data_IF_242772347986
#
_entry.id   IF_242772347986
#
_cell.length_a   1.000
_cell.length_b   1.000
_cell.length_c   1.000
_cell.angle_alpha   90.00
_cell.angle_beta   90.00
_cell.angle_gamma   90.00
#
_symmetry.space_group_name_H-M   'P 1'
#
loop_
_entity.id
_entity.type
_entity.pdbx_description
1 polymer ?
#
# COMPACT_ATOMS: atom_id res chain seq x y z
N UNK A 1 8.51 -0.95 21.39
CA UNK A 1 9.22 0.37 21.11
C UNK A 1 10.18 -0.35 19.71
N UNK A 2 9.74 -1.05 19.09
CA UNK A 2 10.81 -1.72 18.01
C UNK A 2 10.59 -1.27 16.27
N UNK A 3 8.93 -0.52 16.01
CA UNK A 3 8.66 0.00 15.24
C UNK A 3 9.42 1.47 14.76
N UNK A 4 10.48 2.13 15.03
CA UNK A 4 10.89 3.69 14.69
C UNK A 4 12.66 3.10 13.83
N UNK A 5 12.98 1.55 13.91
CA UNK A 5 14.42 1.73 13.32
C UNK A 5 14.22 1.47 12.42
N UNK A 6 13.41 0.79 11.40
CA UNK A 6 13.61 0.33 9.85
C UNK A 6 12.64 1.29 9.01
N UNK A 7 12.17 2.34 9.83
CA UNK A 7 11.47 3.41 9.48
C UNK A 7 12.68 4.89 8.81
N UNK A 8 13.36 4.53 10.24
CA UNK A 8 14.78 5.74 9.91
C UNK A 8 15.88 5.69 8.54
N UNK A 9 15.67 4.50 8.50
CA UNK A 9 16.63 3.71 7.53
C UNK A 9 15.81 4.38 5.82
N UNK A 10 14.90 4.18 5.88
CA UNK A 10 14.53 4.84 4.55
C UNK A 10 14.67 6.08 4.43
N UNK A 11 14.28 6.97 5.24
CA UNK A 11 14.57 8.51 5.06
C UNK A 11 15.86 9.33 4.96
N UNK A 12 17.19 7.95 5.25
CA UNK A 12 18.40 8.21 4.54
C UNK A 12 19.07 7.54 3.43
N UNK A 13 18.06 6.83 3.06
CA UNK A 13 17.90 6.02 1.07
C UNK A 13 17.65 7.57 0.16
N UNK A 14 16.61 7.86 0.66
CA UNK A 14 16.05 8.99 -0.05
C UNK A 14 16.37 10.16 -0.63
N UNK A 15 17.79 10.31 0.49
CA UNK A 15 18.50 11.67 0.51
C UNK A 15 17.75 13.34 0.13
N UNK A 16 16.32 12.85 0.91
CA UNK A 16 15.59 14.50 1.06
C UNK A 16 15.97 15.17 2.21
N UNK A 17 16.85 15.56 2.38
CA UNK A 17 17.40 16.47 3.34
C UNK A 17 17.48 17.72 2.59
N UNK A 18 16.71 18.38 1.28
CA UNK A 18 16.37 19.71 1.13
C UNK A 18 14.43 19.81 1.46
N UNK A 19 14.48 21.26 2.01
CA UNK A 19 13.52 21.59 2.21
C UNK A 19 12.81 22.06 0.84
N UNK A 20 11.52 21.29 0.25
CA UNK A 20 11.20 21.88 -0.94
C UNK A 20 9.96 22.46 -0.77
N UNK A 21 9.81 24.14 -0.77
CA UNK A 21 8.68 24.77 -0.82
C UNK A 21 7.65 24.49 -2.15
N UNK A 22 6.71 25.08 -1.62
CA UNK A 22 5.20 25.11 -2.85
C UNK A 22 5.19 25.20 -4.28
N UNK A 23 5.16 24.09 -4.55
CA UNK A 23 4.86 23.94 -6.08
C UNK A 23 4.97 24.16 -7.65
N UNK A 24 6.16 23.36 -7.56
CA UNK A 24 6.94 22.94 -8.93
C UNK A 24 7.69 22.19 -9.24
N UNK A 25 7.97 20.92 -8.18
CA UNK A 25 9.09 20.03 -7.79
C UNK A 25 8.63 19.09 -8.49
N UNK A 26 8.94 17.78 -8.91
CA UNK A 26 8.35 16.39 -9.30
C UNK A 26 7.42 15.84 -7.64
N UNK A 27 6.48 15.64 -8.31
CA UNK A 27 5.06 15.18 -6.93
C UNK A 27 5.90 14.29 -6.17
N UNK A 28 6.38 14.29 -4.66
CA UNK A 28 7.22 13.65 -4.20
C UNK A 28 6.63 12.05 -3.62
N UNK A 29 5.62 11.89 -4.08
CA UNK A 29 4.81 10.68 -3.96
C UNK A 29 5.30 10.20 -5.18
N UNK A 30 5.69 10.41 -5.98
CA UNK A 30 6.14 10.06 -7.81
C UNK A 30 7.51 9.34 -7.66
N UNK A 31 8.39 10.23 -6.75
CA UNK A 31 9.44 9.82 -6.09
C UNK A 31 9.78 8.66 -5.47
N UNK A 32 8.71 7.95 -4.44
CA UNK A 32 8.45 6.83 -3.87
C UNK A 32 8.57 5.99 -4.64
N UNK A 33 7.42 6.34 -5.41
CA UNK A 33 7.07 5.20 -6.73
C UNK A 33 8.29 4.88 -7.51
N UNK A 34 8.99 5.96 -7.71
CA UNK A 34 10.16 5.21 -8.63
C UNK A 34 11.10 4.34 -7.85
N UNK A 35 11.54 5.04 -7.07
CA UNK A 35 12.57 4.32 -6.30
C UNK A 35 12.31 2.56 -5.22
N UNK A 36 11.17 2.63 -5.41
CA UNK A 36 10.41 1.78 -5.16
C UNK A 36 10.66 0.40 -6.13
N UNK A 37 10.11 1.18 -7.43
CA UNK A 37 10.49 -0.09 -8.57
C UNK A 37 11.74 -0.02 -9.36
N UNK A 38 12.50 0.92 -8.79
CA UNK A 38 13.95 0.42 -8.85
C UNK A 38 14.29 -0.13 -8.21
N UNK A 39 14.28 -0.40 -6.50
CA UNK A 39 15.20 -1.25 -5.83
C UNK A 39 14.40 -2.42 -5.43
N UNK A 40 12.86 -2.74 -6.03
CA UNK A 40 12.22 -3.89 -5.63
C UNK A 40 11.55 -4.16 -7.10
N UNK A 41 12.38 -4.59 -7.95
CA UNK A 41 12.70 -4.71 -9.54
C UNK A 41 11.29 -6.31 -9.30
N UNK A 42 11.41 -7.38 -8.71
CA UNK A 42 10.94 -8.38 -8.55
C UNK A 42 9.65 -8.34 -8.05
N UNK A 43 9.14 -7.50 -7.86
CA UNK A 43 7.59 -6.71 -6.90
C UNK A 43 7.08 -6.29 -8.08
N UNK A 44 6.00 -6.95 -8.39
CA UNK A 44 4.81 -6.39 -9.47
C UNK A 44 4.29 -5.30 -8.57
N UNK A 45 4.15 -3.85 -9.82
CA UNK A 45 3.68 -2.60 -9.10
C UNK A 45 2.49 -2.48 -9.81
N UNK A 46 1.31 -2.29 -9.50
CA UNK A 46 -0.06 -1.53 -10.27
C UNK A 46 -0.40 -0.67 -9.35
N UNK A 47 -0.74 0.55 -10.56
CA UNK A 47 -1.22 1.50 -10.45
C UNK A 47 -2.55 1.73 -9.71
N UNK A 48 -3.52 2.70 -8.85
CA UNK A 48 -4.52 2.83 -8.90
C UNK A 48 -5.68 2.77 -9.92
N UNK A 49 -5.34 3.22 -11.06
CA UNK A 49 -6.68 3.26 -12.23
C UNK A 49 -6.98 1.69 -12.23
N UNK A 50 -5.57 0.89 -12.39
CA UNK A 50 -5.27 -0.18 -13.07
C UNK A 50 -6.24 -0.94 -11.91
N UNK A 51 -6.23 -1.06 -10.25
CA UNK A 51 -6.64 -1.50 -9.53
C UNK A 51 -8.41 -1.01 -9.35
N UNK A 52 -8.20 0.35 -9.60
CA UNK A 52 -10.28 0.57 -9.68
C UNK A 52 -10.71 -0.19 -10.37
N UNK A 53 -10.41 -0.26 -11.79
CA UNK A 53 -11.10 -0.84 -13.05
C UNK A 53 -10.98 -2.06 -12.77
N UNK A 54 -10.47 -2.97 -12.41
CA UNK A 54 -10.36 -4.67 -11.74
C UNK A 54 -11.54 -4.73 -10.87
N UNK A 55 -11.64 -3.58 -9.91
CA UNK A 55 -12.72 -4.05 -8.94
C UNK A 55 -14.00 -3.73 -9.56
N UNK A 56 -14.27 -2.82 -10.15
CA UNK A 56 -15.16 -2.65 -10.88
C UNK A 56 -15.56 -3.40 -11.85
N UNK A 57 -14.86 -4.10 -12.39
CA UNK A 57 -15.20 -5.34 -13.42
C UNK A 57 -15.48 -6.69 -11.98
N UNK A 58 -15.36 -6.64 -11.35
CA UNK A 58 -15.67 -7.36 -9.87
C UNK A 58 -14.87 -9.11 -10.46
N UNK A 59 -13.19 -8.86 -10.87
CA UNK A 59 -12.38 -9.59 -11.26
C UNK A 59 -11.92 -10.11 -9.61
N UNK A 60 -11.57 -11.38 -9.95
CA UNK A 60 -10.91 -11.74 -8.44
C UNK A 60 -9.60 -11.53 -8.15
N UNK A 61 -9.28 -10.16 -6.36
CA UNK A 61 -8.59 -9.58 -6.25
C UNK A 61 -8.51 -9.41 -5.06
N UNK A 62 -7.66 -10.18 -4.44
CA UNK A 62 -7.24 -10.39 -2.65
C UNK A 62 -6.60 -8.58 -2.23
N UNK A 63 -7.39 -7.99 -1.73
CA UNK A 63 -6.93 -6.46 -1.28
C UNK A 63 -6.47 -6.77 0.13
N UNK A 64 -4.71 -6.43 0.02
CA UNK A 64 -4.42 -6.67 1.75
C UNK A 64 -4.30 -5.22 1.93
N UNK A 65 -4.40 -4.36 3.02
CA UNK A 65 -4.16 -3.24 3.75
C UNK A 65 -2.82 -3.69 5.02
N UNK A 66 -1.98 -3.19 5.00
CA UNK A 66 -0.78 -3.06 5.61
C UNK A 66 -0.50 -2.59 6.00
N UNK A 67 -1.64 -1.68 7.30
CA UNK A 67 -1.02 -0.47 7.67
C UNK A 67 -1.43 -0.96 9.33
N UNK A 68 -1.62 -0.26 9.92
CA UNK A 68 -1.65 -0.21 11.53
C UNK A 68 -3.60 -0.32 11.54
N UNK A 69 -3.94 -1.47 13.00
CA UNK A 69 -5.77 -1.20 12.87
C UNK A 69 -6.20 0.00 12.84
N UNK A 70 -5.14 1.78 13.56
CA UNK A 70 -5.89 2.66 13.97
C UNK A 70 -5.95 3.06 12.46
N UNK A 71 -4.67 2.73 11.59
CA UNK A 71 -4.86 3.92 10.24
C UNK A 71 -6.35 2.97 9.27
N UNK A 72 -6.25 1.50 9.03
CA UNK A 72 -7.36 1.16 8.56
C UNK A 72 -8.76 1.41 9.18
N UNK A 73 -8.67 1.92 10.52
CA UNK A 73 -10.30 2.04 10.92
C UNK A 73 -10.74 3.67 10.44
N UNK A 74 -9.50 4.43 10.20
CA UNK A 74 -9.96 5.74 9.52
C UNK A 74 -10.42 5.50 8.64
N UNK A 75 -9.96 5.21 7.20
CA UNK A 75 -10.32 4.69 6.15
C UNK A 75 -9.20 3.69 5.34
N UNK A 76 -10.44 2.54 4.54
CA UNK A 76 -9.34 1.42 3.68
C UNK A 76 -10.18 2.02 2.65
N UNK A 77 -9.24 0.74 1.31
CA UNK A 77 -10.56 0.59 0.51
C UNK A 77 -11.05 -0.33 0.32
N UNK A 78 -12.17 0.01 -0.41
CA UNK A 78 -13.81 -1.23 -0.25
C UNK A 78 -12.80 -2.48 -0.24
N UNK A 79 -12.90 -3.33 0.27
CA UNK A 79 -13.40 -4.61 0.29
C UNK A 79 -11.40 -5.28 0.86
N UNK A 80 -11.07 -3.89 1.45
CA UNK A 80 -9.56 -4.84 1.36
C UNK A 80 -9.70 -5.21 3.26
N UNK A 81 -8.73 -6.28 3.40
CA UNK A 81 -8.59 -7.09 4.57
C UNK A 81 -7.21 -6.17 4.64
N UNK A 82 -6.89 -6.48 6.38
CA UNK A 82 -5.87 -5.70 6.98
C UNK A 82 -4.98 -6.71 7.38
N UNK A 83 -3.80 -6.76 7.03
CA UNK A 83 -3.01 -7.38 7.30
C UNK A 83 -1.76 -7.07 8.02
N UNK A 84 -0.92 -7.87 9.16
CA UNK A 84 0.22 -7.09 9.75
C UNK A 84 1.12 -7.53 8.71
N UNK A 85 2.28 -6.20 8.78
CA UNK A 85 3.32 -6.06 7.80
C UNK A 85 4.34 -6.66 8.16
N UNK A 86 4.35 -7.73 9.38
CA UNK A 86 5.25 -8.86 9.83
C UNK A 86 5.11 -10.11 9.77
N UNK A 87 3.95 -10.24 9.16
CA UNK A 87 3.07 -11.44 8.87
C UNK A 87 3.64 -12.57 8.66
N UNK A 88 4.37 -13.71 9.13
CA UNK A 88 5.38 -14.90 8.93
C UNK A 88 4.68 -15.71 7.51
N UNK A 89 5.51 -16.10 6.74
CA UNK A 89 4.91 -16.86 5.58
C UNK A 89 3.68 -17.34 5.65
N UNK A 90 4.16 -18.79 6.67
CA UNK A 90 3.34 -19.68 6.99
C UNK A 90 1.96 -19.21 7.75
N UNK A 91 1.97 -18.21 8.67
CA UNK A 91 0.67 -17.75 8.96
C UNK A 91 -0.37 -17.44 7.73
N UNK A 92 0.52 -16.46 6.76
CA UNK A 92 0.29 -15.72 6.01
C UNK A 92 -1.14 -17.05 5.09
N UNK A 93 0.01 -18.05 4.79
CA UNK A 93 -0.81 -19.21 4.27
C UNK A 93 -1.78 -19.89 4.85
N UNK A 94 -1.95 -20.07 5.82
CA UNK A 94 -2.87 -20.83 6.88
C UNK A 94 -4.06 -19.49 6.89
N UNK A 95 -3.92 -18.31 7.30
CA UNK A 95 -4.92 -17.34 7.66
C UNK A 95 -5.26 -16.66 6.17
N UNK A 96 -4.91 -16.91 4.81
CA UNK A 96 -5.55 -16.10 3.87
C UNK A 96 -5.51 -16.94 2.24
N UNK A 97 -4.65 -18.49 3.02
CA UNK A 97 -4.31 -19.16 1.71
C UNK A 97 -5.71 -19.48 0.61
N UNK A 98 -6.95 -19.78 1.34
CA UNK A 98 -8.12 -19.71 0.33
C UNK A 98 -8.61 -18.37 0.07
N UNK A 99 -8.12 -17.40 0.65
CA UNK A 99 -8.87 -16.26 -0.30
C UNK A 99 -7.97 -15.72 -1.13
N UNK A 100 -6.41 -16.32 -1.27
CA UNK A 100 -5.56 -15.71 -2.51
C UNK A 100 -6.06 -16.61 -3.12
N UNK A 101 -5.93 -17.59 -3.05
CA UNK A 101 -6.19 -18.65 -4.51
C UNK A 101 -6.83 -18.50 -5.79
N UNK A 102 -6.04 -18.81 -6.82
CA UNK A 102 -6.79 -18.31 -8.22
C UNK A 102 -7.14 -16.77 -8.18
N UNK A 103 -6.72 -15.79 -7.17
CA UNK A 103 -6.99 -14.57 -7.49
C UNK A 103 -4.92 -13.50 -7.60
N UNK A 104 -5.46 -12.06 -8.00
CA UNK A 104 -4.15 -11.66 -8.15
C UNK A 104 -4.21 -10.87 -6.41
N UNK A 105 -3.08 -10.99 -5.59
CA UNK A 105 -2.68 -10.43 -4.15
C UNK A 105 -2.15 -9.22 -4.58
N UNK A 106 -2.84 -8.41 -3.75
CA UNK A 106 -2.25 -7.03 -4.16
C UNK A 106 -2.53 -6.17 -2.41
N UNK A 107 -1.08 -6.13 -2.47
CA UNK A 107 -1.21 -5.44 -1.07
C UNK A 107 -0.63 -4.07 -1.10
N UNK A 108 -1.45 -2.98 -0.37
CA UNK A 108 -0.86 -1.37 0.08
C UNK A 108 -0.46 -1.01 1.38
N UNK A 109 0.04 -0.01 1.32
CA UNK A 109 0.20 0.56 2.72
C UNK A 109 -0.31 2.35 2.44
N UNK A 110 0.79 2.70 3.28
CA UNK A 110 -0.15 4.68 3.38
C UNK A 110 0.70 5.15 1.51
N UNK A 111 1.88 4.94 1.35
CA UNK A 111 2.74 5.35 0.25
C UNK A 111 3.19 4.03 -0.23
N UNK A 112 3.44 3.14 -0.02
CA UNK A 112 3.65 1.61 -1.01
C UNK A 112 4.87 0.87 0.18
N UNK A 113 5.76 1.72 0.95
CA UNK A 113 7.00 1.16 1.20
C UNK A 113 6.80 -0.61 2.03
N UNK A 114 6.17 -0.20 3.22
CA UNK A 114 5.52 -1.11 3.66
C UNK A 114 4.84 -1.91 3.22
N UNK A 115 4.12 -2.54 2.27
CA UNK A 115 3.21 -3.16 1.07
C UNK A 115 4.75 -4.00 0.36
N UNK A 116 5.50 -3.43 -0.63
CA UNK A 116 6.54 -3.58 -1.25
C UNK A 116 7.19 -4.75 -0.49
N UNK A 117 7.58 -4.38 0.76
CA UNK A 117 8.39 -5.27 1.74
C UNK A 117 7.85 -6.52 2.31
N UNK A 118 6.32 -6.53 1.95
CA UNK A 118 5.26 -7.60 2.24
C UNK A 118 5.35 -8.57 1.57
N UNK A 119 4.92 -8.08 0.21
CA UNK A 119 4.66 -8.41 -1.10
C UNK A 119 6.36 -8.75 -1.22
N UNK A 120 7.46 -8.86 -1.35
CA UNK A 120 8.24 -9.24 -1.87
C UNK A 120 8.76 -10.43 -0.73
N UNK A 121 8.74 -10.81 0.29
CA UNK A 121 8.95 -11.27 1.30
C UNK A 121 7.53 -12.82 0.79
N UNK A 122 6.45 -12.30 0.44
CA UNK A 122 5.44 -13.44 0.66
C UNK A 122 5.10 -14.04 -0.81
N UNK A 123 5.57 -13.28 -1.89
CA UNK A 123 5.60 -13.41 -3.21
C UNK A 123 5.63 -15.07 -3.20
N UNK A 124 6.50 -15.84 -2.71
CA UNK A 124 6.92 -17.33 -2.88
C UNK A 124 5.60 -18.34 -2.32
N UNK A 125 5.43 -17.61 -1.31
CA UNK A 125 4.37 -18.11 -0.15
C UNK A 125 2.94 -18.28 -0.77
N UNK A 126 2.45 -16.78 -1.23
CA UNK A 126 1.64 -16.55 -2.44
C UNK A 126 1.63 -17.54 -3.37
N UNK A 127 2.78 -18.03 -4.37
CA UNK A 127 2.70 -18.32 -5.26
C UNK A 127 2.15 -19.98 -5.35
N UNK A 128 2.88 -20.62 -3.89
CA UNK A 128 2.50 -21.96 -3.13
C UNK A 128 1.32 -22.07 -3.21
N UNK A 129 0.80 -21.58 -2.79
CA UNK A 129 -0.73 -21.12 -2.31
C UNK A 129 -1.83 -21.11 -3.82
N UNK A 130 -1.33 -20.81 -5.09
CA UNK A 130 -2.24 -20.83 -5.96
C UNK A 130 -2.65 -19.30 -6.37
N UNK A 131 -1.81 -18.23 -5.68
CA UNK A 131 -2.04 -17.19 -6.60
C UNK A 131 -2.24 -16.97 -7.94
N UNK A 132 -2.85 -16.10 -8.20
CA UNK A 132 -1.93 -15.68 -9.60
C UNK A 132 -0.68 -14.98 -10.31
N UNK A 133 -1.12 -13.55 -9.32
CA UNK A 133 -0.31 -13.16 -9.26
C UNK A 133 -0.01 -12.03 -7.72
N UNK A 134 1.22 -11.57 -7.46
CA UNK A 134 1.80 -10.74 -6.20
C UNK A 134 1.57 -9.52 -6.83
N UNK A 135 1.21 -8.43 -6.47
CA UNK A 135 1.71 -7.05 -6.64
C UNK A 135 1.73 -5.93 -5.49
N UNK A 136 2.08 -5.12 -5.36
CA UNK A 136 1.97 -3.62 -4.64
C UNK A 136 1.37 -2.57 -5.40
N UNK A 137 0.24 -1.95 -4.55
CA UNK A 137 -0.31 -0.67 -5.15
C UNK A 137 0.68 0.52 -5.10
N UNK A 138 1.02 1.24 -6.42
CA UNK A 138 1.90 2.26 -6.51
C UNK A 138 1.34 3.35 -5.89
N UNK A 139 2.42 3.71 -4.95
CA UNK A 139 1.51 5.36 -3.98
C UNK A 139 0.48 4.96 -3.07
N UNK A 140 0.27 3.93 -3.02
CA UNK A 140 -0.75 3.26 -1.62
C UNK A 140 -1.51 3.85 -1.61
N UNK A 141 -2.26 4.00 -0.58
CA UNK A 141 -3.86 4.83 -0.24
C UNK A 141 -3.53 6.21 -0.04
N UNK A 142 -2.73 6.81 -0.22
CA UNK A 142 -2.31 8.29 -0.58
C UNK A 142 -2.68 8.66 -2.10
N UNK A 143 -2.10 7.74 -2.72
CA UNK A 143 -2.29 8.15 -4.27
C UNK A 143 -3.60 7.78 -4.60
N UNK A 144 -4.12 6.39 -4.23
CA UNK A 144 -5.78 6.31 -4.32
C UNK A 144 -6.40 7.29 -3.84
N UNK A 145 -6.01 7.77 -2.93
CA UNK A 145 -6.94 9.56 -1.92
C UNK A 145 -6.77 10.33 -2.89
N UNK A 146 -5.66 10.81 -3.30
CA UNK A 146 -5.42 12.38 -4.16
C UNK A 146 -6.30 11.80 -5.83
N UNK A 147 -6.61 10.42 -5.80
CA UNK A 147 -6.78 10.40 -6.93
C UNK A 147 -8.47 10.42 -6.88
N UNK A 148 -8.95 11.04 -5.48
CA UNK A 148 -10.38 10.86 -5.45
C UNK A 148 -11.05 9.89 -5.38
N UNK A 149 -10.79 8.74 -5.33
CA UNK A 149 -11.05 7.22 -5.46
C UNK A 149 -11.67 6.96 -3.95
N UNK A 150 -12.80 5.67 -4.22
CA UNK A 150 -13.69 5.90 -2.67
C UNK A 150 -12.64 5.00 -2.02
N UNK A 151 -13.31 5.38 -0.71
CA UNK A 151 -12.60 5.10 0.71
C UNK A 151 -13.71 4.65 1.50
N UNK A 152 -13.72 3.50 2.24
CA UNK A 152 -14.79 3.29 3.19
C UNK A 152 -13.93 3.50 4.87
N UNK A 153 -14.96 3.54 5.57
CA UNK A 153 -14.70 3.33 7.15
C UNK A 153 -16.04 2.71 8.14
N UNK A 154 -15.82 1.54 8.50
CA UNK A 154 -16.92 0.86 9.10
C UNK A 154 -18.74 0.49 8.25
N UNK A 155 -17.83 0.40 7.09
CA UNK A 155 -19.04 0.37 6.15
C UNK A 155 -19.22 1.09 5.44
N UNK A 156 -19.35 2.70 5.80
CA UNK A 156 -19.83 3.81 4.88
C UNK A 156 -18.42 4.41 4.61
N UNK A 157 -18.73 5.35 3.39
CA UNK A 157 -18.27 6.28 2.77
C UNK A 157 -17.40 7.40 3.55
N UNK A 158 -16.25 6.77 3.67
CA UNK A 158 -15.07 7.61 4.09
C UNK A 158 -14.21 8.51 3.09
N UNK A 159 -13.83 10.02 3.95
CA UNK A 159 -13.08 11.31 3.14
C UNK A 159 -11.65 11.52 3.58
N UNK A 160 -11.61 10.86 4.64
CA UNK A 160 -9.99 11.11 5.56
C UNK A 160 -9.56 10.09 5.45
N UNK A 161 -8.08 10.43 5.31
CA UNK A 161 -6.86 9.55 5.55
C UNK A 161 -5.62 10.02 6.30
N UNK A 162 -5.57 8.86 7.27
CA UNK A 162 -4.04 8.55 8.39
C UNK A 162 -3.15 9.36 7.82
N UNK A 163 -2.82 9.94 8.26
CA UNK A 163 -1.73 10.75 7.44
C UNK A 163 0.10 10.09 7.90
N UNK A 164 -0.31 9.29 9.27
CA UNK A 164 0.96 8.45 9.48
C UNK A 164 1.60 9.30 11.03
N UNK A 165 2.21 10.30 9.96
CA UNK A 165 2.84 11.54 10.77
C UNK A 165 2.74 12.67 9.83
N UNK A 166 3.53 14.27 10.70
CA UNK A 166 3.74 14.85 9.59
C UNK A 166 4.49 14.94 8.27
N UNK A 167 5.26 14.54 8.63
CA UNK A 167 6.04 14.35 7.19
C UNK A 167 5.59 14.00 6.25
N UNK A 168 4.63 12.41 6.45
CA UNK A 168 3.75 11.66 5.27
C UNK A 168 2.33 12.95 5.11
N UNK A 169 2.16 13.86 5.97
CA UNK A 169 0.97 14.36 5.87
C UNK A 169 1.04 15.24 4.40
N UNK A 170 2.60 15.66 3.95
CA UNK A 170 2.58 16.53 3.03
C UNK A 170 2.33 16.04 1.69
N UNK A 171 2.27 14.52 1.75
CA UNK A 171 1.89 13.92 0.17
C UNK A 171 0.52 13.13 0.16
N UNK A 172 -0.69 14.02 1.38
CA UNK A 172 -1.87 13.81 1.02
C UNK A 172 -2.22 15.38 0.48
N UNK A 173 -3.48 15.20 -0.45
CA UNK A 173 -4.16 16.37 -0.88
C UNK A 173 -4.78 17.05 0.03
N UNK A 174 -5.10 18.19 0.37
CA UNK A 174 -5.86 18.40 1.20
C UNK A 174 -7.37 18.34 0.93
N UNK A 175 -8.46 18.08 1.60
CA UNK A 175 -9.97 17.38 1.75
C UNK A 175 -10.70 18.56 0.86
N UNK A 176 -11.36 18.25 -0.15
CA UNK A 176 -12.22 18.98 -0.70
C UNK A 176 -13.45 19.41 0.14
#
# INVERSE_FOLDING_TARGET
>A
MMGSMAFRFLLWLVGLGAWVGPASGPNPLRLVEEDLAQRCDRVRHCGPGELAQRLLQLEPVALFDTRSAQEFEISHIPGAIRVDPSIPAGEFRRSFGDLAAGRDVVFYCSVGVRSTALAQRLQNAACVIGAKSVCNLSGGLFRWHNEERALVSHGRSAKTVHPFDDYWARFLKPAA
#
